data_IF_435158214282
#
_entry.id   IF_435158214282
#
_cell.length_a   1.000
_cell.length_b   1.000
_cell.length_c   1.000
_cell.angle_alpha   90.00
_cell.angle_beta   90.00
_cell.angle_gamma   90.00
#
_symmetry.space_group_name_H-M   'P 1'
#
loop_
_entity.id
_entity.type
_entity.pdbx_description
1 polymer ?
#
# COMPACT_ATOMS: atom_id res chain seq x y z
N UNK A 1 -20.22 -14.64 2.09
CA UNK A 1 -19.59 -14.40 3.71
C UNK A 1 -17.84 -15.28 3.28
N UNK A 2 -17.14 -14.40 3.84
CA UNK A 2 -16.12 -14.35 3.71
C UNK A 2 -15.37 -15.58 4.47
N UNK A 3 -14.26 -16.39 3.89
CA UNK A 3 -13.30 -17.36 4.98
C UNK A 3 -12.40 -17.00 5.03
N UNK A 4 -12.39 -17.02 6.63
CA UNK A 4 -11.13 -16.68 7.54
C UNK A 4 -10.08 -17.53 7.75
N UNK A 5 -8.61 -17.09 7.29
CA UNK A 5 -7.80 -17.90 7.43
C UNK A 5 -6.57 -17.84 8.19
N UNK A 6 -5.63 -18.19 8.84
CA UNK A 6 -4.03 -17.55 9.49
C UNK A 6 -3.40 -17.56 8.49
N UNK A 7 -2.65 -16.82 8.53
CA UNK A 7 -1.07 -16.54 7.46
C UNK A 7 -0.09 -16.64 8.37
N UNK A 8 1.27 -17.20 8.47
CA UNK A 8 2.36 -17.01 9.17
C UNK A 8 3.00 -15.86 8.33
N UNK A 9 3.10 -14.90 9.29
CA UNK A 9 4.33 -14.03 8.95
C UNK A 9 5.39 -13.22 9.95
N UNK A 10 6.06 -12.16 9.51
CA UNK A 10 6.57 -11.48 10.33
C UNK A 10 6.50 -10.58 10.55
N UNK A 11 7.01 -9.30 11.70
CA UNK A 11 7.00 -7.89 11.50
C UNK A 11 8.21 -6.84 11.54
N UNK A 12 8.76 -6.92 10.24
CA UNK A 12 10.26 -6.28 9.92
C UNK A 12 9.48 -4.42 9.96
N UNK A 13 10.08 -3.69 10.54
CA UNK A 13 9.72 -2.45 10.83
C UNK A 13 10.28 -1.85 9.91
N UNK A 14 11.04 -1.60 8.96
CA UNK A 14 11.25 -1.17 7.88
C UNK A 14 12.10 -2.02 6.88
N UNK A 15 11.68 -1.52 5.49
CA UNK A 15 12.23 -2.01 4.27
C UNK A 15 13.82 -2.58 4.72
N UNK A 16 14.68 -1.83 5.19
CA UNK A 16 15.97 -2.36 5.42
C UNK A 16 16.13 -3.67 6.44
N UNK A 17 14.97 -4.11 7.03
CA UNK A 17 14.51 -5.34 7.72
C UNK A 17 14.35 -6.40 6.83
N UNK A 18 13.55 -6.34 5.99
CA UNK A 18 13.29 -6.94 4.75
C UNK A 18 14.51 -7.61 4.14
N UNK A 19 15.21 -6.01 3.82
CA UNK A 19 16.37 -6.57 2.70
C UNK A 19 18.00 -7.49 3.44
N UNK A 20 18.12 -7.04 4.82
CA UNK A 20 18.79 -7.32 5.55
C UNK A 20 18.85 -8.70 6.33
N UNK A 21 17.71 -8.68 7.11
CA UNK A 21 17.59 -9.44 8.59
C UNK A 21 15.69 -10.28 8.63
N UNK A 22 15.59 -10.30 7.69
CA UNK A 22 14.00 -10.64 7.71
C UNK A 22 13.59 -11.73 8.61
N UNK A 23 14.31 -12.69 8.83
CA UNK A 23 14.43 -14.19 9.27
C UNK A 23 14.97 -13.80 10.70
N UNK A 24 15.44 -12.13 11.18
CA UNK A 24 15.69 -12.14 12.47
C UNK A 24 14.31 -11.13 13.26
N UNK A 25 13.62 -10.96 12.40
CA UNK A 25 12.37 -10.06 12.63
C UNK A 25 11.33 -10.97 13.50
N UNK A 26 10.29 -10.28 14.21
CA UNK A 26 9.29 -11.29 15.33
C UNK A 26 8.31 -11.72 14.61
N UNK A 27 8.25 -13.18 14.86
CA UNK A 27 6.81 -14.14 13.89
C UNK A 27 5.53 -13.33 14.36
N UNK A 28 4.62 -13.50 13.22
CA UNK A 28 3.40 -13.12 13.92
C UNK A 28 2.39 -14.02 13.21
N UNK A 29 1.02 -14.46 13.10
CA UNK A 29 0.02 -14.69 12.71
C UNK A 29 -1.10 -13.99 12.24
N UNK A 30 -1.17 -13.43 11.16
CA UNK A 30 -1.85 -12.93 10.86
C UNK A 30 -3.17 -13.14 10.15
N UNK A 31 -4.48 -12.76 10.24
CA UNK A 31 -5.71 -13.15 9.97
C UNK A 31 -5.91 -12.52 8.41
N UNK A 32 -6.81 -13.39 7.69
CA UNK A 32 -7.07 -12.95 6.30
C UNK A 32 -8.39 -13.13 5.61
N UNK A 33 -9.07 -12.72 5.29
CA UNK A 33 -10.40 -12.94 4.88
C UNK A 33 -10.83 -12.91 3.61
N UNK A 34 -11.21 -13.98 2.66
CA UNK A 34 -11.41 -14.53 1.27
C UNK A 34 -12.73 -14.34 0.99
N UNK A 35 -12.93 -13.60 0.25
CA UNK A 35 -14.25 -13.56 -0.13
C UNK A 35 -14.40 -14.02 -2.15
N UNK A 36 -15.27 -15.23 -2.26
CA UNK A 36 -15.18 -15.36 -3.29
C UNK A 36 -16.34 -15.02 -4.57
N UNK A 37 -16.40 -14.44 -5.80
CA UNK A 37 -17.81 -14.42 -6.43
C UNK A 37 -18.48 -15.58 -6.62
N UNK A 38 -19.56 -15.40 -6.75
CA UNK A 38 -20.60 -16.73 -7.69
C UNK A 38 -19.67 -17.06 -8.95
N UNK A 39 -19.93 -18.76 -8.66
CA UNK A 39 -19.20 -19.03 -10.19
C UNK A 39 -18.09 -20.61 -9.77
N UNK A 40 -17.34 -21.10 -10.76
CA UNK A 40 -16.87 -22.56 -10.74
C UNK A 40 -15.76 -22.15 -10.73
N UNK A 41 -14.63 -20.74 -10.93
CA UNK A 41 -13.72 -20.07 -10.95
C UNK A 41 -12.19 -21.02 -11.77
N UNK A 42 -11.17 -20.85 -11.74
CA UNK A 42 -10.76 -20.13 -11.05
C UNK A 42 -10.70 -18.80 -10.95
N UNK A 43 -10.41 -17.80 -10.13
CA UNK A 43 -11.27 -16.32 -10.14
C UNK A 43 -9.57 -15.38 -10.48
N UNK A 44 -10.03 -14.83 -11.15
CA UNK A 44 -8.66 -13.45 -10.57
C UNK A 44 -8.95 -13.15 -9.41
N UNK A 45 -7.83 -12.97 -8.43
CA UNK A 45 -8.06 -12.19 -6.98
C UNK A 45 -7.34 -11.27 -6.56
N UNK A 46 -7.86 -10.25 -6.08
CA UNK A 46 -7.40 -8.76 -5.75
C UNK A 46 -6.86 -9.17 -3.94
N UNK A 47 -5.76 -8.97 -3.99
CA UNK A 47 -5.36 -8.86 -2.34
C UNK A 47 -5.61 -7.25 -1.86
N UNK A 48 -6.11 -7.10 -0.80
CA UNK A 48 -6.35 -5.67 -0.46
C UNK A 48 -6.06 -5.45 0.99
N UNK A 49 -5.21 -3.98 0.66
CA UNK A 49 -4.66 -3.63 1.93
C UNK A 49 -5.08 -2.00 2.70
N UNK A 50 -5.89 -2.25 3.59
CA UNK A 50 -6.34 -0.77 4.04
C UNK A 50 -5.50 0.04 4.01
N UNK A 51 -5.40 1.49 4.18
CA UNK A 51 -5.46 2.72 5.07
C UNK A 51 -4.91 2.89 6.55
N UNK A 52 -4.01 3.68 6.70
CA UNK A 52 -3.91 4.21 8.14
C UNK A 52 -4.82 4.29 9.21
N UNK A 53 -5.91 4.56 8.85
CA UNK A 53 -7.51 4.21 9.51
C UNK A 53 -8.19 2.88 9.70
N UNK A 54 -7.41 2.10 9.05
CA UNK A 54 -8.27 0.61 9.36
C UNK A 54 -9.16 0.80 7.85
N UNK A 55 -10.35 -0.32 7.74
CA UNK A 55 -11.09 -0.53 7.08
C UNK A 55 -12.22 0.55 6.82
N UNK A 56 -13.09 0.64 6.17
CA UNK A 56 -13.57 2.08 5.96
C UNK A 56 -14.56 1.66 5.13
N UNK A 57 -15.84 2.60 4.67
CA UNK A 57 -17.06 2.52 3.92
C UNK A 57 -16.55 2.04 2.03
N UNK A 58 -15.89 3.68 2.00
CA UNK A 58 -15.55 3.27 0.44
C UNK A 58 -14.13 2.62 0.05
N UNK A 59 -13.83 1.76 0.84
CA UNK A 59 -13.05 0.11 0.71
C UNK A 59 -13.93 -0.69 0.06
N UNK A 60 -15.38 -1.01 0.86
CA UNK A 60 -16.00 -1.85 1.32
C UNK A 60 -16.87 -1.27 -0.46
N UNK A 61 -16.93 -0.38 -0.89
CA UNK A 61 -17.84 0.00 -2.26
C UNK A 61 -16.67 -0.57 -3.72
N UNK A 62 -15.57 -0.65 -3.25
CA UNK A 62 -14.45 -0.76 -4.50
C UNK A 62 -14.33 -2.60 -4.09
N UNK A 63 -14.23 -2.98 -3.10
CA UNK A 63 -14.56 -4.41 -2.72
C UNK A 63 -15.77 -5.41 -3.50
N UNK A 64 -17.12 -4.74 -3.28
CA UNK A 64 -18.37 -5.01 -3.85
C UNK A 64 -18.60 -4.76 -5.58
N UNK A 65 -17.61 -3.84 -5.51
CA UNK A 65 -17.81 -3.55 -7.24
C UNK A 65 -16.88 -4.89 -7.87
N UNK A 66 -16.05 -5.14 -7.35
CA UNK A 66 -14.91 -6.37 -7.65
C UNK A 66 -15.20 -7.72 -7.28
N UNK A 67 -16.07 -7.93 -6.75
CA UNK A 67 -16.85 -8.79 -6.07
C UNK A 67 -17.74 -9.28 -7.34
N UNK A 68 -18.54 -8.31 -7.64
CA UNK A 68 -19.95 -7.83 -8.37
C UNK A 68 -19.53 -8.26 -9.92
N UNK A 69 -17.98 -8.29 -10.20
CA UNK A 69 -17.44 -8.28 -11.16
C UNK A 69 -16.61 -9.66 -11.90
N UNK A 70 -17.01 -10.70 -10.52
CA UNK A 70 -16.42 -11.67 -10.65
C UNK A 70 -14.81 -12.21 -10.21
N UNK A 71 -13.99 -11.15 -9.60
CA UNK A 71 -12.99 -11.34 -8.76
C UNK A 71 -13.19 -11.31 -7.82
N UNK A 72 -12.11 -12.57 -7.06
CA UNK A 72 -12.28 -12.81 -5.80
C UNK A 72 -11.71 -11.85 -4.73
N UNK A 73 -11.65 -11.49 -3.28
CA UNK A 73 -10.97 -10.27 -2.72
C UNK A 73 -10.43 -10.60 -1.56
N UNK A 74 -9.40 -10.62 -1.14
CA UNK A 74 -8.22 -11.41 -0.28
C UNK A 74 -7.85 -9.89 0.85
N UNK A 75 -9.32 -10.26 2.01
CA UNK A 75 -8.62 -8.65 2.50
C UNK A 75 -7.96 -8.96 3.62
N UNK A 76 -6.58 -8.30 3.77
CA UNK A 76 -5.19 -8.57 4.84
C UNK A 76 -5.83 -7.43 6.13
N UNK A 77 -5.41 -8.72 7.34
CA UNK A 77 -6.18 -7.78 8.23
C UNK A 77 -4.95 -7.71 9.36
N UNK A 78 -3.95 -6.85 8.33
CA UNK A 78 -2.43 -6.56 9.47
C UNK A 78 -2.82 -5.67 10.52
N UNK A 79 -3.55 -4.85 10.76
CA UNK A 79 -3.61 -3.93 12.13
C UNK A 79 -4.64 -4.65 13.07
N UNK A 80 -6.10 -5.64 12.53
CA UNK A 80 -6.40 -6.28 13.66
C UNK A 80 -5.65 -7.50 14.69
N UNK A 81 -5.15 -8.14 13.68
CA UNK A 81 -3.54 -9.27 14.00
C UNK A 81 -2.93 -8.74 14.74
N UNK A 82 -2.93 -7.65 14.78
CA UNK A 82 -1.72 -6.87 15.81
C UNK A 82 -1.57 -6.14 16.72
N UNK A 83 -3.11 -5.88 16.94
CA UNK A 83 -4.21 -5.16 17.91
C UNK A 83 -4.09 -4.05 18.38
N UNK A 84 -4.04 -3.45 16.95
CA UNK A 84 -3.63 -1.76 16.54
C UNK A 84 -5.16 -1.51 15.54
N UNK A 85 -5.73 -0.68 15.98
CA UNK A 85 -6.79 0.26 15.37
C UNK A 85 -6.70 0.88 13.84
N UNK A 86 -5.72 1.50 14.33
CA UNK A 86 -5.58 3.25 13.71
C UNK A 86 -4.09 3.77 13.77
N UNK A 87 -3.48 3.61 12.34
CA UNK A 87 -1.83 4.65 13.10
C UNK A 87 -1.71 5.77 12.47
N UNK A 88 -2.65 6.90 12.56
CA UNK A 88 -2.61 8.08 12.07
C UNK A 88 -1.95 8.73 12.61
N UNK A 89 -2.19 8.42 14.37
CA UNK A 89 -1.37 8.92 16.01
C UNK A 89 0.29 8.71 15.69
N UNK A 90 -0.07 7.35 15.22
CA UNK A 90 1.89 6.45 15.26
C UNK A 90 1.23 5.79 13.87
N UNK A 91 2.34 6.26 12.99
CA UNK A 91 2.54 5.41 11.61
C UNK A 91 3.96 4.29 11.83
N UNK A 92 4.03 4.24 13.28
CA UNK A 92 5.30 3.23 13.62
C UNK A 92 4.71 2.11 13.82
N UNK A 93 3.48 1.49 14.39
CA UNK A 93 3.03 0.67 15.15
C UNK A 93 2.54 -0.63 14.09
N UNK A 94 2.22 -0.19 13.07
CA UNK A 94 2.47 -1.36 12.08
C UNK A 94 2.77 -0.57 10.47
N UNK A 95 3.78 -0.73 9.83
CA UNK A 95 4.33 -0.37 9.06
C UNK A 95 4.04 -0.65 7.75
N UNK A 96 4.63 -0.27 6.46
CA UNK A 96 4.24 -0.45 5.31
C UNK A 96 5.15 -2.34 5.16
N UNK A 97 6.70 -2.06 5.94
CA UNK A 97 7.34 -3.32 5.42
C UNK A 97 6.45 -3.99 6.08
N UNK A 98 6.20 -4.21 7.32
CA UNK A 98 4.92 -5.47 8.59
C UNK A 98 4.14 -5.52 6.97
N UNK A 99 3.26 -4.76 6.40
CA UNK A 99 2.04 -5.24 5.50
C UNK A 99 2.64 -5.72 4.39
N UNK A 100 4.00 -5.38 3.69
CA UNK A 100 4.53 -5.88 2.52
C UNK A 100 4.94 -7.43 2.33
N UNK A 101 5.30 -7.66 3.98
CA UNK A 101 5.36 -8.92 4.24
C UNK A 101 3.76 -10.08 4.65
N UNK A 102 2.96 -9.47 5.40
CA UNK A 102 1.57 -9.99 5.59
C UNK A 102 1.14 -10.14 3.85
N UNK A 103 0.80 -9.19 3.25
CA UNK A 103 1.05 -9.05 1.67
C UNK A 103 1.43 -10.38 0.86
N UNK A 104 2.59 -10.51 0.63
CA UNK A 104 3.07 -11.21 -0.13
C UNK A 104 2.77 -12.96 0.67
N UNK A 105 3.02 -13.31 1.65
CA UNK A 105 3.00 -14.32 2.99
C UNK A 105 1.17 -14.52 2.33
N UNK A 106 0.12 -14.00 1.97
CA UNK A 106 -1.06 -14.47 2.11
C UNK A 106 -1.22 -14.59 0.56
N UNK A 107 -0.39 -13.92 -0.48
CA UNK A 107 -0.67 -14.64 -1.91
C UNK A 107 0.24 -15.95 -2.12
N UNK A 108 0.85 -16.35 -1.01
CA UNK A 108 1.99 -17.30 -1.34
C UNK A 108 1.06 -18.77 -1.07
N UNK A 109 0.14 -18.70 0.20
CA UNK A 109 -1.13 -19.24 0.01
C UNK A 109 -2.29 -19.24 -0.66
N UNK A 110 -3.01 -18.61 -1.15
CA UNK A 110 -4.04 -18.11 -2.32
C UNK A 110 -3.36 -18.97 -3.41
N UNK A 111 -2.10 -18.75 -4.22
CA UNK A 111 -1.21 -19.35 -5.49
C UNK A 111 -1.26 -20.79 -5.25
N UNK A 112 -1.83 -21.24 -3.66
CA UNK A 112 -1.73 -22.90 -4.01
C UNK A 112 -3.57 -23.27 -3.81
N UNK A 113 -4.63 -22.32 -3.34
CA UNK A 113 -5.92 -22.83 -3.59
C UNK A 113 -6.42 -22.47 -5.30
N UNK A 114 -6.76 -23.63 -5.34
CA UNK A 114 -6.85 -23.96 -6.99
C UNK A 114 -8.46 -23.02 -7.45
N UNK A 115 -8.99 -22.87 -6.56
CA UNK A 115 -10.16 -22.13 -7.01
C UNK A 115 -9.83 -20.43 -7.25
N UNK A 116 -7.88 -20.55 -7.12
CA UNK A 116 -7.66 -18.84 -7.48
C UNK A 116 -6.53 -18.72 -8.59
N UNK A 117 -7.11 -17.75 -9.25
CA UNK A 117 -6.08 -18.01 -10.46
C UNK A 117 -5.07 -16.73 -10.67
N UNK A 118 -4.61 -15.37 -11.48
CA UNK A 118 -3.99 -14.43 -11.00
C UNK A 118 -4.47 -13.66 -10.06
N UNK A 119 -3.32 -12.94 -9.52
CA UNK A 119 -3.22 -12.45 -8.18
C UNK A 119 -2.83 -11.22 -8.39
N UNK A 120 -3.40 -9.88 -8.70
CA UNK A 120 -3.42 -8.28 -8.36
C UNK A 120 -3.22 -7.81 -6.71
N UNK A 121 -2.89 -6.94 -6.38
CA UNK A 121 -2.48 -6.05 -4.83
C UNK A 121 -3.12 -4.71 -5.37
N UNK A 122 -4.10 -4.12 -4.41
CA UNK A 122 -4.98 -2.83 -3.96
C UNK A 122 -5.50 -2.40 -2.79
N UNK A 123 -4.45 -1.18 -2.51
CA UNK A 123 -4.67 -0.74 -1.21
C UNK A 123 -4.38 0.94 -1.26
N UNK A 124 -5.07 1.70 -0.39
CA UNK A 124 -4.98 2.58 -0.18
C UNK A 124 -4.58 3.53 0.91
N UNK A 125 -3.44 4.75 0.81
CA UNK A 125 -2.65 5.27 1.74
C UNK A 125 -1.49 4.22 1.84
N UNK A 126 -1.21 4.26 3.05
CA UNK A 126 -0.68 3.13 3.64
C UNK A 126 -0.53 1.58 2.59
N UNK A 127 -1.61 0.96 2.81
CA UNK A 127 -1.87 0.06 1.92
C UNK A 127 -1.68 0.36 0.41
N UNK A 128 -1.68 1.53 -0.32
CA UNK A 128 -1.36 2.15 -1.62
C UNK A 128 -0.14 2.06 -1.46
N UNK A 129 1.10 2.16 -0.37
CA UNK A 129 2.37 1.87 -0.56
C UNK A 129 2.69 0.63 -0.58
N UNK A 130 2.08 -0.01 -0.12
CA UNK A 130 2.40 -1.50 -0.09
C UNK A 130 1.65 -2.09 -1.48
N UNK A 131 0.86 -1.66 -2.22
CA UNK A 131 0.61 -2.24 -3.54
C UNK A 131 1.61 -1.46 -4.38
N UNK A 132 1.88 -0.37 -4.23
CA UNK A 132 2.86 0.61 -5.50
C UNK A 132 4.40 -0.47 -4.82
N UNK A 133 4.99 -0.44 -4.05
CA UNK A 133 6.81 -1.28 -3.75
C UNK A 133 6.54 -2.67 -3.38
N UNK A 134 5.31 -3.42 -3.55
CA UNK A 134 5.27 -4.47 -4.25
C UNK A 134 5.78 -4.76 -5.22
N UNK A 135 6.00 -3.97 -6.21
CA UNK A 135 6.30 -4.38 -7.61
C UNK A 135 7.86 -3.83 -7.80
N UNK A 136 8.52 -3.52 -6.34
CA UNK A 136 9.97 -3.58 -6.56
C UNK A 136 10.87 -5.05 -6.55
N UNK A 137 11.81 -5.50 -7.27
CA UNK A 137 12.46 -6.41 -7.68
C UNK A 137 13.01 -6.83 -6.49
N UNK A 138 13.59 -5.92 -5.99
CA UNK A 138 14.44 -6.32 -4.47
C UNK A 138 13.62 -7.06 -3.38
N UNK A 139 12.22 -6.75 -3.04
CA UNK A 139 11.29 -7.20 -2.72
C UNK A 139 10.97 -8.49 -3.24
N UNK A 140 10.44 -8.91 -4.29
CA UNK A 140 10.05 -9.96 -4.55
C UNK A 140 11.01 -10.82 -4.42
N UNK A 141 12.59 -10.50 -5.10
CA UNK A 141 13.23 -11.92 -4.60
C UNK A 141 13.46 -12.32 -3.47
N UNK A 142 13.06 -11.23 -2.30
CA UNK A 142 13.18 -12.12 -1.03
C UNK A 142 12.00 -12.46 -0.44
N UNK A 143 10.36 -12.01 -0.50
CA UNK A 143 9.58 -12.23 -0.29
C UNK A 143 8.19 -13.61 -1.24
N UNK A 144 8.84 -13.66 -2.39
CA UNK A 144 8.39 -14.60 -3.46
C UNK A 144 7.86 -14.27 -4.85
N UNK A 145 6.71 -14.60 -5.45
CA UNK A 145 6.52 -14.62 -6.69
C UNK A 145 5.54 -12.95 -6.95
N UNK A 146 6.06 -12.43 -7.63
CA UNK A 146 5.13 -10.95 -8.26
C UNK A 146 4.01 -11.19 -7.88
N UNK A 147 3.24 -9.78 -7.82
CA UNK A 147 1.77 -9.66 -8.29
C UNK A 147 1.64 -9.61 -9.84
N UNK A 148 0.25 -10.01 -10.11
CA UNK A 148 0.08 -9.75 -11.64
C UNK A 148 -0.53 -8.08 -12.10
N UNK A 149 -1.07 -7.35 -11.06
CA UNK A 149 -1.39 -6.45 -11.36
C UNK A 149 -0.77 -5.19 -9.90
N UNK A 150 -1.10 -4.09 -9.75
CA UNK A 150 -0.87 -2.87 -8.98
C UNK A 150 -1.87 -1.91 -8.81
N UNK A 151 -2.45 -1.52 -8.08
CA UNK A 151 -3.56 -0.94 -7.83
C UNK A 151 -3.62 -0.17 -6.99
N UNK A 152 -2.32 1.15 -6.47
CA UNK A 152 -2.15 2.00 -5.43
C UNK A 152 -3.03 2.74 -5.23
N UNK A 153 -3.83 3.65 -4.56
CA UNK A 153 -4.37 4.83 -4.33
C UNK A 153 -3.97 5.63 -3.25
N UNK A 154 -3.65 6.83 -4.38
CA UNK A 154 -2.81 7.89 -2.86
C UNK A 154 -1.52 7.53 -2.00
N UNK A 155 -1.08 6.84 -3.11
CA UNK A 155 0.24 6.33 -2.05
C UNK A 155 1.48 7.46 -1.57
N UNK A 156 1.86 6.43 -0.46
CA UNK A 156 3.07 7.36 -0.03
C UNK A 156 4.40 7.02 -0.79
N UNK A 157 4.88 7.54 -1.72
CA UNK A 157 5.45 7.51 -2.94
C UNK A 157 6.85 8.16 -2.92
N UNK A 158 7.43 7.95 -1.29
CA UNK A 158 8.52 9.22 -0.61
C UNK A 158 9.88 8.20 -0.92
N UNK A 159 9.63 6.38 -0.86
CA UNK A 159 10.90 6.18 -0.72
C UNK A 159 11.36 6.03 -2.89
N UNK A 160 12.90 6.13 -2.30
CA UNK A 160 14.24 6.23 -3.37
C UNK A 160 15.02 5.08 -3.09
N UNK A 161 14.54 3.90 -4.12
CA UNK A 161 15.94 2.87 -4.13
C UNK A 161 16.81 3.23 -4.96
N UNK A 162 18.16 2.52 -4.93
CA UNK A 162 19.50 3.21 -5.69
C UNK A 162 19.23 2.34 -6.33
N UNK A 163 18.79 0.67 -6.02
CA UNK A 163 18.50 -0.86 -7.76
C UNK A 163 17.08 0.30 -7.72
N UNK A 164 17.13 0.67 -9.21
CA UNK A 164 15.85 0.79 -10.06
C UNK A 164 15.35 -0.41 -10.88
N UNK A 165 15.38 -1.39 -10.42
CA UNK A 165 14.46 -2.75 -11.00
C UNK A 165 13.41 -2.97 -10.35
N UNK A 166 11.99 -2.63 -11.24
CA UNK A 166 10.75 -2.72 -10.43
C UNK A 166 9.89 -4.14 -11.57
N UNK A 167 9.24 -4.92 -11.24
CA UNK A 167 8.27 -5.95 -11.86
C UNK A 167 7.43 -4.62 -13.24
N UNK A 168 7.42 -6.11 -14.46
CA UNK A 168 6.74 -5.60 -15.91
C UNK A 168 5.66 -5.44 -15.55
N UNK A 169 5.07 -6.30 -14.12
CA UNK A 169 3.31 -6.13 -14.19
C UNK A 169 2.98 -4.83 -14.21
N UNK A 170 1.85 -4.49 -15.04
CA UNK A 170 0.79 -3.29 -15.26
C UNK A 170 0.44 -2.58 -13.36
N UNK A 171 0.76 -1.50 -13.51
CA UNK A 171 0.33 -0.44 -12.26
C UNK A 171 -0.61 0.10 -12.66
N UNK A 172 -1.80 0.76 -12.01
CA UNK A 172 -2.75 2.31 -12.19
C UNK A 172 -2.51 2.80 -10.93
N UNK A 173 -1.79 3.76 -10.82
CA UNK A 173 -2.10 4.90 -9.97
C UNK A 173 -2.95 5.81 -9.50
N UNK A 174 -3.92 5.50 -8.73
CA UNK A 174 -5.28 6.95 -8.64
C UNK A 174 -4.81 7.89 -7.69
N UNK A 175 -4.62 9.47 -7.91
CA UNK A 175 -4.34 10.15 -6.99
C UNK A 175 -4.77 11.35 -7.18
N UNK A 176 -5.45 12.07 -5.73
CA UNK A 176 -5.43 13.31 -6.47
C UNK A 176 -4.43 14.70 -6.37
N UNK A 177 -4.76 15.75 -7.05
CA UNK A 177 -3.30 16.46 -6.80
C UNK A 177 -3.37 17.25 -6.11
N UNK A 178 -4.45 17.58 -4.85
CA UNK A 178 -5.00 18.67 -4.07
C UNK A 178 -4.54 17.70 -2.38
N UNK A 179 -3.93 16.24 -2.67
CA UNK A 179 -3.39 15.73 -1.55
C UNK A 179 -1.96 16.39 -0.86
N UNK A 180 -2.36 16.73 0.37
CA UNK A 180 -1.35 17.47 1.55
C UNK A 180 -1.05 16.79 2.58
N UNK A 181 -1.71 15.41 2.45
CA UNK A 181 -0.89 13.99 3.59
C UNK A 181 0.05 13.17 2.51
N UNK A 182 0.34 13.08 1.30
CA UNK A 182 1.38 12.20 0.35
C UNK A 182 0.69 12.93 -0.80
N UNK A 183 1.16 13.72 -1.01
CA UNK A 183 1.76 14.59 -2.28
C UNK A 183 1.98 14.04 -3.78
N UNK A 184 1.55 14.08 -4.34
CA UNK A 184 1.23 13.77 -5.64
C UNK A 184 2.69 13.47 -6.46
N UNK A 185 3.01 14.56 -6.35
CA UNK A 185 4.55 15.05 -6.65
C UNK A 185 6.01 13.91 -6.40
N UNK A 186 5.38 13.00 -5.54
CA UNK A 186 6.58 11.88 -5.06
C UNK A 186 5.67 10.74 -5.91
N UNK A 187 4.79 10.56 -6.79
CA UNK A 187 4.50 9.42 -7.30
C UNK A 187 5.01 10.12 -8.72
N UNK A 188 4.83 11.31 -9.12
CA UNK A 188 5.44 11.55 -10.66
C UNK A 188 6.73 11.57 -10.71
N UNK A 189 7.81 11.76 -9.52
CA UNK A 189 8.80 11.68 -9.19
C UNK A 189 9.59 9.80 -9.18
N UNK A 190 8.66 8.82 -9.39
CA UNK A 190 8.83 7.70 -9.32
C UNK A 190 8.48 6.82 -10.72
N UNK A 191 7.25 8.02 -11.27
CA UNK A 191 6.94 7.48 -12.47
C UNK A 191 7.93 6.51 -13.69
N UNK A 192 9.12 7.90 -14.08
CA UNK A 192 10.07 7.35 -15.15
C UNK A 192 10.71 5.93 -14.53
N UNK A 193 11.01 5.02 -13.47
CA UNK A 193 11.64 4.46 -13.15
C UNK A 193 10.69 3.27 -12.56
N UNK A 194 8.93 3.64 -13.34
CA UNK A 194 8.02 2.45 -13.18
C UNK A 194 7.40 1.90 -14.89
N UNK A 195 8.05 0.63 -15.35
CA UNK A 195 7.64 0.54 -16.65
C UNK A 195 6.41 0.37 -17.59
N UNK A 196 5.90 0.02 -16.28
CA UNK A 196 4.49 -0.21 -16.76
C UNK A 196 3.23 0.39 -15.94
N UNK A 197 3.93 1.26 -15.71
CA UNK A 197 2.57 2.27 -14.71
C UNK A 197 2.04 3.41 -15.72
N UNK A 198 0.69 3.25 -15.09
CA UNK A 198 -0.15 4.41 -15.66
C UNK A 198 -0.50 5.16 -14.34
N UNK A 199 -0.74 6.60 -14.11
CA UNK A 199 -0.81 7.59 -13.17
C UNK A 199 -1.76 8.40 -13.63
N UNK A 200 -3.51 7.86 -13.35
CA UNK A 200 -4.22 9.06 -13.29
C UNK A 200 -4.84 10.29 -12.03
N UNK A 201 -4.43 11.01 -12.36
CA UNK A 201 -4.84 12.69 -11.55
C UNK A 201 -5.92 12.98 -11.49
N UNK A 202 -6.49 13.44 -9.82
CA UNK A 202 -7.94 13.93 -9.76
C UNK A 202 -7.59 15.18 -9.86
N UNK A 203 -8.24 15.96 -10.67
CA UNK A 203 -7.92 17.79 -10.21
C UNK A 203 -9.02 17.76 -9.11
N UNK A 204 -8.47 19.23 -8.19
CA UNK A 204 -8.79 19.64 -6.95
C UNK A 204 -9.30 18.51 -6.05
N UNK A 205 -8.67 17.50 -6.14
CA UNK A 205 -9.44 15.94 -5.31
C UNK A 205 -8.34 15.94 -4.24
N UNK A 206 -8.38 15.62 -2.86
CA UNK A 206 -7.61 16.01 -1.80
C UNK A 206 -7.42 14.07 -1.21
N UNK A 207 -6.82 13.56 -0.19
CA UNK A 207 -6.86 12.39 0.32
C UNK A 207 -7.64 12.28 0.42
N UNK A 208 -7.82 10.17 0.07
CA UNK A 208 -9.77 9.94 0.66
C UNK A 208 -10.19 10.20 -0.20
N UNK A 209 -10.23 11.13 -1.98
CA UNK A 209 -10.90 11.22 -2.38
C UNK A 209 -12.05 10.32 -3.20
N UNK A 210 -12.05 8.71 -3.39
CA UNK A 210 -13.04 8.04 -3.05
C UNK A 210 -13.70 8.03 -2.12
N UNK A 211 -13.82 8.74 -1.21
CA UNK A 211 -14.70 8.35 -0.13
C UNK A 211 -16.38 9.28 -0.03
N UNK A 212 -16.87 9.91 0.70
CA UNK A 212 -18.02 10.36 1.08
C UNK A 212 -17.44 11.61 2.25
N UNK A 213 -16.33 11.84 2.60
CA UNK A 213 -15.73 12.17 3.55
C UNK A 213 -16.29 13.89 3.30
N UNK A 214 -16.41 14.92 4.36
CA UNK A 214 -16.74 16.51 4.05
C UNK A 214 -14.99 16.41 4.26
N UNK A 215 -14.72 17.66 3.67
CA UNK A 215 -13.48 18.35 3.68
C UNK A 215 -13.11 18.65 5.16
N UNK A 216 -12.13 17.61 5.69
CA UNK A 216 -11.77 17.59 7.20
C UNK A 216 -9.95 17.67 7.39
N UNK A 217 -9.80 18.80 8.52
CA UNK A 217 -8.81 18.44 9.19
C UNK A 217 -8.42 17.67 9.85
N UNK A 218 -6.99 16.86 9.67
CA UNK A 218 -6.54 15.82 10.57
C UNK A 218 -5.42 16.34 11.10
N UNK A 219 -5.44 17.27 12.40
CA UNK A 219 -4.29 17.79 13.07
C UNK A 219 -3.11 17.19 13.68
N UNK A 220 -3.34 15.51 13.50
CA UNK A 220 -2.14 14.70 14.05
C UNK A 220 -1.62 13.92 12.73
N UNK A 221 -2.32 13.83 11.45
CA UNK A 221 -1.56 13.40 10.86
C UNK A 221 -0.55 13.91 10.59
N UNK A 222 0.63 12.43 11.13
CA UNK A 222 1.85 12.62 10.00
C UNK A 222 2.03 13.25 8.36
N UNK A 223 2.14 14.24 8.04
CA UNK A 223 1.99 14.68 6.48
C UNK A 223 3.50 13.94 5.75
N UNK A 224 3.82 14.17 4.86
CA UNK A 224 5.00 13.98 3.82
C UNK A 224 4.74 15.61 2.90
N UNK A 225 6.32 16.28 3.20
CA UNK A 225 6.56 17.11 2.58
C UNK A 225 6.93 17.40 1.44
N UNK A 226 8.47 17.59 1.03
CA UNK A 226 9.52 17.50 -0.23
C UNK A 226 11.01 16.39 0.40
N UNK A 227 10.58 16.15 1.44
CA UNK A 227 11.69 15.23 1.44
C UNK A 227 11.06 13.32 1.32
N UNK A 228 12.49 12.35 0.66
CA UNK A 228 12.20 11.98 0.17
C UNK A 228 12.95 10.79 1.29
N UNK A 229 12.87 9.55 1.06
CA UNK A 229 13.77 8.65 1.89
C UNK A 229 15.04 7.64 1.20
N UNK A 230 16.50 7.64 1.13
CA UNK A 230 17.46 6.60 0.13
C UNK A 230 17.16 5.41 0.70
N UNK A 231 17.18 4.47 -0.23
CA UNK A 231 17.47 3.54 -0.08
C UNK A 231 18.52 2.25 -0.85
N UNK A 232 19.92 2.98 -0.01
CA UNK A 232 20.84 2.23 -0.65
C UNK A 232 21.05 0.64 -1.62
N UNK A 233 22.05 0.43 -1.96
CA UNK A 233 22.21 -1.13 -2.69
C UNK A 233 22.19 -2.48 -1.77
N UNK A 234 22.20 -1.62 -0.50
CA UNK A 234 22.51 -2.94 0.69
C UNK A 234 21.91 -2.64 1.54
N UNK A 235 20.18 -1.85 1.56
CA UNK A 235 19.30 -2.06 1.96
C UNK A 235 19.31 -1.15 3.09
N UNK A 236 19.98 -0.31 3.26
CA UNK A 236 20.32 0.73 4.42
C UNK A 236 19.37 2.12 3.40
N UNK A 237 18.39 2.56 4.75
CA UNK A 237 17.47 3.58 4.62
C UNK A 237 18.33 5.05 5.16
N UNK A 238 17.77 5.97 4.60
CA UNK A 238 18.28 7.47 5.11
C UNK A 238 17.56 8.66 4.42
N UNK A 239 17.18 9.63 5.51
CA UNK A 239 16.89 10.83 5.36
C UNK A 239 17.49 11.90 5.02
N UNK A 240 17.37 12.96 3.74
CA UNK A 240 18.48 13.74 4.08
C UNK A 240 17.65 14.66 4.59
N UNK A 241 18.69 15.46 5.36
CA UNK A 241 18.05 16.75 6.44
C UNK A 241 18.83 18.14 6.22
N UNK A 242 18.58 19.47 6.56
CA UNK A 242 18.72 20.43 6.31
C UNK A 242 20.96 20.21 6.26
N UNK A 243 21.77 21.07 5.38
CA UNK A 243 22.68 21.01 4.75
C UNK A 243 23.36 19.62 3.86
N UNK A 244 22.44 18.91 3.96
CA UNK A 244 23.10 17.66 3.09
C UNK A 244 23.50 16.61 3.83
N UNK A 245 23.19 16.72 5.42
CA UNK A 245 23.55 15.82 6.53
C UNK A 245 22.84 14.45 6.53
N UNK A 246 22.93 13.50 6.09
CA UNK A 246 21.84 12.34 5.77
C UNK A 246 21.62 11.71 6.94
N UNK A 247 20.74 11.16 7.59
CA UNK A 247 20.37 10.43 9.06
C UNK A 247 19.83 9.11 8.78
N UNK A 248 19.65 8.41 9.36
CA UNK A 248 19.13 6.68 9.32
C UNK A 248 18.18 6.42 9.71
N UNK A 249 17.33 5.94 8.65
CA UNK A 249 15.73 5.79 9.28
C UNK A 249 15.36 4.09 9.12
N UNK A 250 16.69 3.13 9.55
CA UNK A 250 16.48 2.03 9.64
C UNK A 250 15.50 1.55 10.90
N UNK A 251 15.95 2.11 11.86
CA UNK A 251 15.39 2.09 13.71
C UNK A 251 13.69 2.71 14.09
N UNK A 252 13.40 2.40 15.01
CA UNK A 252 11.80 2.83 15.22
C UNK A 252 12.47 4.36 16.56
N UNK A 253 13.56 4.24 16.83
CA UNK A 253 14.11 5.59 17.16
C UNK A 253 14.59 6.76 16.42
N UNK A 254 15.11 5.94 15.70
CA UNK A 254 15.24 7.11 14.56
C UNK A 254 14.29 8.15 14.04
N UNK A 255 13.35 7.15 13.26
CA UNK A 255 12.03 7.49 12.55
C UNK A 255 11.47 8.23 13.55
N UNK A 256 11.10 7.94 15.01
CA UNK A 256 10.21 8.96 15.48
C UNK A 256 11.05 10.30 16.18
N UNK A 257 12.64 10.55 15.81
CA UNK A 257 13.32 11.62 16.27
C UNK A 257 12.96 12.33 14.68
N UNK A 258 13.03 11.66 13.64
CA UNK A 258 12.79 12.80 12.32
C UNK A 258 11.50 13.15 11.95
N UNK A 259 10.23 12.34 12.59
CA UNK A 259 9.13 12.95 13.04
C UNK A 259 8.73 14.15 14.00
N UNK A 260 9.79 14.11 15.13
CA UNK A 260 9.74 14.93 15.74
C UNK A 260 10.33 16.39 15.67
N UNK A 261 11.53 16.36 15.08
CA UNK A 261 11.91 17.47 14.38
C UNK A 261 11.62 18.32 12.97
N UNK A 262 10.58 17.13 12.02
CA UNK A 262 10.42 17.96 11.11
C UNK A 262 8.84 18.85 11.52
N UNK A 263 8.52 18.45 12.70
CA UNK A 263 6.98 18.58 13.04
C UNK A 263 6.11 18.98 11.71
N UNK A 264 6.21 17.88 11.13
CA UNK A 264 5.16 17.73 10.21
C UNK A 264 3.90 16.56 10.24
N UNK A 265 2.79 17.70 10.93
CA UNK A 265 1.62 17.69 11.42
C UNK A 265 0.40 17.66 10.78
N UNK A 266 -0.61 17.32 10.42
CA UNK A 266 -1.60 18.10 9.78
C UNK A 266 -1.83 17.90 8.44
N UNK A 267 -2.97 17.48 8.16
CA UNK A 267 -3.57 17.34 6.47
C UNK A 267 -5.16 17.21 6.60
N UNK A 268 -5.50 17.08 5.16
CA UNK A 268 -6.97 17.33 4.81
C UNK A 268 -7.26 15.73 4.11
N UNK A 269 -8.40 16.00 4.33
CA UNK A 269 -9.12 14.27 3.75
C UNK A 269 -10.57 14.88 3.14
N UNK A 270 -11.26 14.63 1.94
CA UNK A 270 -12.33 14.99 1.60
C UNK A 270 -12.46 13.82 0.22
N UNK A 271 -13.77 13.93 0.45
CA UNK A 271 -14.46 12.82 -0.95
C UNK A 271 -14.69 13.76 -2.23
N UNK A 272 -14.41 13.23 -2.75
CA UNK A 272 -14.66 13.86 -4.45
C UNK A 272 -15.92 13.10 -5.40
N UNK A 273 -16.90 13.98 -5.27
CA UNK A 273 -18.19 12.66 -5.93
C UNK A 273 -17.58 12.39 -7.13
N UNK A 274 -16.85 13.44 -8.34
CA UNK A 274 -16.82 12.62 -9.94
C UNK A 274 -15.34 12.02 -9.91
N UNK A 275 -14.46 11.95 -9.10
CA UNK A 275 -13.42 11.34 -9.20
C UNK A 275 -13.40 10.19 -8.26
N UNK A 276 -14.70 9.86 -7.20
CA UNK A 276 -15.11 8.52 -6.47
C UNK A 276 -15.78 7.73 -8.06
N UNK A 277 -16.47 7.94 -8.48
CA UNK A 277 -17.40 7.42 -9.03
C UNK A 277 -16.56 6.95 -10.54
N UNK A 278 -15.36 8.13 -10.81
CA UNK A 278 -14.53 7.40 -12.08
C UNK A 278 -13.02 6.48 -11.75
N UNK A 279 -12.78 6.02 -10.05
CA UNK A 279 -12.20 5.16 -9.57
C UNK A 279 -12.76 3.98 -9.01
N UNK A 280 -13.99 3.95 -9.17
CA UNK A 280 -14.99 2.86 -8.61
C UNK A 280 -14.91 1.97 -9.92
N UNK A 281 -15.27 2.78 -11.21
CA UNK A 281 -15.06 1.88 -12.89
C UNK A 281 -13.38 1.89 -12.68
N UNK A 282 -12.68 2.51 -13.08
CA UNK A 282 -11.87 2.81 -13.64
C UNK A 282 -10.49 1.41 -12.84
N UNK A 283 -11.01 1.58 -11.37
CA UNK A 283 -9.90 0.46 -10.59
C UNK A 283 -10.87 -0.72 -11.23
N UNK A 284 -11.71 -0.70 -11.43
CA UNK A 284 -12.58 -2.29 -11.80
C UNK A 284 -12.41 -2.62 -12.83
N UNK A 285 -12.31 -1.60 -13.86
CA UNK A 285 -11.95 -2.67 -15.36
C UNK A 285 -10.15 -2.35 -15.80
N UNK A 286 -9.75 -1.79 -14.83
CA UNK A 286 -8.30 -2.19 -14.97
C UNK A 286 -8.17 -3.90 -14.11
N UNK A 287 -8.52 -4.03 -13.04
CA UNK A 287 -8.27 -5.21 -12.68
C UNK A 287 -8.70 -6.70 -13.46
N UNK A 288 -10.05 -6.47 -14.28
CA UNK A 288 -10.47 -7.09 -14.68
C UNK A 288 -9.45 -7.30 -16.32
N UNK A 289 -9.09 -6.04 -16.82
CA UNK A 289 -8.31 -6.16 -17.86
C UNK A 289 -6.92 -7.54 -17.63
N UNK A 290 -6.64 -7.58 -16.08
CA UNK A 290 -4.96 -7.77 -15.82
C UNK A 290 -5.39 -9.02 -15.43
N UNK A 291 -6.36 -9.20 -14.21
CA UNK A 291 -6.86 -10.92 -13.65
C UNK A 291 -7.56 -11.44 -13.82
N UNK A 292 -8.27 -11.43 -15.00
CA UNK A 292 -9.44 -12.50 -15.70
C UNK A 292 -8.38 -13.27 -16.72
#
# INVERSE_FOLDING_TARGET
MGERFQVQSRSPFEIHHILTCLEKTSEINIESELFLPEGDGPFGCVIALHGSRGWATHHQDHINGWLDAGLAVCKVNSFLSRSVDSTVDDQLSVTHAMMLVDAFNTRSLLEQDSRIGKIGIAGWSLGGTVALYSAWSPIIDILGAPFDAHLPFYPAAHLRPEIQKWSESPILILHGDADDWTPLHFVEGLMPLLPNANLHVYSEAHHSFDSEMELTHLPRAVHLKKRTARIDKNGSMSGELFLGIRLPLNQRWQRRWVIRILRNRGAHVEGHPTARADSLHRAREFLLEHLR
#
